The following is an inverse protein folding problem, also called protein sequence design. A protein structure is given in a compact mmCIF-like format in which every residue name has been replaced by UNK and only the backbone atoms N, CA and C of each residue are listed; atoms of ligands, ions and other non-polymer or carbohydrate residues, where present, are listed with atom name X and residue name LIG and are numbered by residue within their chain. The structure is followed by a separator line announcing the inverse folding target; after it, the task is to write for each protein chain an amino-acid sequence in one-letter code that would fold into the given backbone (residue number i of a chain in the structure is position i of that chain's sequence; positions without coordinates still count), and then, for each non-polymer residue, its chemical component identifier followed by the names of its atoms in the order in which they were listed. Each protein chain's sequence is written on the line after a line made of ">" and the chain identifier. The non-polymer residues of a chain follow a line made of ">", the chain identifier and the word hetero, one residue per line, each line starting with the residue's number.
data_IF_317726320891
#
_entry.id   IF_317726320891
#
_cell.length_a   1.000
_cell.length_b   1.000
_cell.length_c   1.000
_cell.angle_alpha   90.00
_cell.angle_beta   90.00
_cell.angle_gamma   90.00
#
_symmetry.space_group_name_H-M   'P 1'
#
loop_
_entity.id
_entity.type
_entity.pdbx_description
1 polymer ?
#
# COMPACT_ATOMS: atom_id res chain seq x y z
N UNK A 1 11.40 -20.55 -5.58
CA UNK A 1 11.52 -20.09 -3.93
C UNK A 1 9.92 -19.48 -3.93
N UNK A 2 8.98 -20.40 -3.51
CA UNK A 2 7.46 -19.74 -3.11
C UNK A 2 7.12 -19.76 -1.74
N UNK A 3 7.57 -19.65 -0.79
CA UNK A 3 7.24 -19.48 0.54
C UNK A 3 6.01 -18.18 0.99
N UNK A 4 5.13 -18.30 1.93
CA UNK A 4 3.84 -17.96 1.46
C UNK A 4 4.53 -16.24 2.33
N UNK A 5 5.58 -16.27 3.26
CA UNK A 5 6.47 -15.08 3.60
C UNK A 5 6.77 -14.06 2.06
N UNK A 6 7.85 -14.69 1.37
CA UNK A 6 8.13 -14.18 0.28
C UNK A 6 6.91 -13.79 -0.52
N UNK A 7 5.87 -14.75 -1.01
CA UNK A 7 4.53 -13.62 -1.49
C UNK A 7 4.03 -12.80 -0.78
N UNK A 8 3.85 -12.50 0.95
CA UNK A 8 3.45 -11.66 1.63
C UNK A 8 4.47 -10.53 1.45
N UNK A 9 5.70 -10.82 1.77
CA UNK A 9 6.52 -9.72 1.33
C UNK A 9 7.04 -8.86 0.08
N UNK A 10 6.43 -9.52 -0.55
CA UNK A 10 6.34 -9.01 -2.07
C UNK A 10 5.24 -7.77 -2.21
N UNK A 11 4.49 -8.52 -1.30
CA UNK A 11 2.69 -7.96 -1.76
C UNK A 11 2.77 -6.29 -0.43
N UNK A 12 3.81 -6.58 0.82
CA UNK A 12 3.86 -5.18 1.61
C UNK A 12 4.97 -4.21 0.70
N UNK A 13 5.66 -4.72 -0.04
CA UNK A 13 6.71 -4.22 -0.63
C UNK A 13 5.74 -3.27 -1.81
N UNK A 14 5.29 -4.07 -2.41
CA UNK A 14 4.01 -3.10 -3.58
C UNK A 14 3.52 -1.99 -3.06
N UNK A 15 2.31 -2.73 -1.62
CA UNK A 15 1.61 -1.42 -0.99
C UNK A 15 2.35 -0.14 -0.60
N UNK A 16 3.81 -0.54 0.28
CA UNK A 16 4.48 0.39 0.86
C UNK A 16 5.41 1.22 -0.22
N UNK A 17 5.75 0.64 -1.56
CA UNK A 17 5.78 1.46 -2.74
C UNK A 17 4.95 2.60 -3.21
N UNK A 18 3.65 1.79 -3.42
CA UNK A 18 2.22 2.73 -4.20
C UNK A 18 2.14 3.86 -3.39
N UNK A 19 1.95 3.04 -1.52
CA UNK A 19 1.62 4.41 -0.95
C UNK A 19 2.95 5.92 -0.65
N UNK A 20 3.90 5.48 -0.92
CA UNK A 20 4.99 6.40 -0.58
C UNK A 20 4.90 6.96 -1.93
N UNK A 21 4.76 6.59 -2.98
CA UNK A 21 5.06 7.01 -4.48
C UNK A 21 3.22 8.23 -4.65
N UNK A 22 2.36 7.50 -3.75
CA UNK A 22 1.22 8.23 -4.08
C UNK A 22 1.63 9.54 -3.17
N UNK A 23 1.93 9.32 -1.54
CA UNK A 23 2.14 10.32 -0.84
C UNK A 23 3.13 11.60 -1.69
N UNK A 24 4.21 10.91 -2.15
CA UNK A 24 4.97 11.72 -2.71
C UNK A 24 4.35 12.58 -4.03
N UNK A 25 4.01 11.90 -4.94
CA UNK A 25 2.69 12.42 -5.60
C UNK A 25 1.83 14.16 -5.42
N UNK A 26 1.23 13.24 -4.49
CA UNK A 26 0.58 14.35 -3.58
C UNK A 26 0.68 15.84 -2.85
N UNK A 27 2.18 15.50 -2.59
CA UNK A 27 3.29 16.44 -1.89
C UNK A 27 3.54 17.52 -2.92
N UNK A 28 4.04 17.03 -3.76
CA UNK A 28 4.35 17.78 -5.23
C UNK A 28 3.37 18.68 -5.39
N UNK A 29 2.57 18.16 -5.71
CA UNK A 29 1.04 18.68 -6.54
C UNK A 29 0.63 19.62 -5.73
N UNK A 30 0.37 19.44 -4.52
CA UNK A 30 -0.29 20.35 -3.18
C UNK A 30 1.09 21.74 -2.38
N UNK A 31 2.28 21.13 -2.56
CA UNK A 31 3.29 22.42 -2.44
C UNK A 31 2.95 23.04 -3.36
N UNK A 32 2.90 22.61 -4.76
CA UNK A 32 3.11 23.69 -5.98
C UNK A 32 2.18 24.69 -5.79
N UNK A 33 0.84 24.20 -5.82
CA UNK A 33 -0.85 24.95 -5.38
C UNK A 33 -0.75 26.08 -4.61
N UNK A 34 -0.35 25.22 -3.28
CA UNK A 34 -0.27 26.31 -1.78
C UNK A 34 0.99 27.45 -2.14
N UNK A 35 1.85 26.79 -2.92
CA UNK A 35 2.97 28.30 -3.05
C UNK A 35 2.55 28.75 -4.29
N UNK A 36 1.67 28.62 -5.02
CA UNK A 36 1.13 29.61 -6.39
C UNK A 36 -0.05 30.48 -5.76
N UNK A 37 -0.77 29.85 -4.91
CA UNK A 37 -1.92 30.75 -4.28
C UNK A 37 -1.23 31.62 -3.05
N UNK A 38 -0.44 31.47 -2.43
CA UNK A 38 0.26 32.14 -1.55
C UNK A 38 1.05 33.25 -2.62
N UNK A 39 1.58 32.92 -3.55
CA UNK A 39 2.27 34.14 -4.22
C UNK A 39 1.09 34.93 -4.72
N UNK A 40 -0.19 34.45 -5.12
CA UNK A 40 -1.12 35.29 -5.80
C UNK A 40 -1.71 36.15 -5.19
N UNK A 41 -2.13 35.43 -3.49
CA UNK A 41 -2.59 36.32 -2.59
C UNK A 41 -1.75 37.60 -1.91
N UNK A 42 -0.51 37.31 -1.80
CA UNK A 42 0.70 38.22 -1.13
C UNK A 42 0.67 39.44 -2.64
N UNK A 43 0.49 39.16 -3.54
CA UNK A 43 0.60 39.93 -5.16
C UNK A 43 -0.46 40.13 -5.02
N UNK A 44 -1.45 40.19 -4.93
CA UNK A 44 -2.92 40.49 -5.82
C UNK A 44 -2.98 41.95 -5.66
N UNK A 45 -2.57 42.73 -4.98
CA UNK A 45 -2.61 44.17 -5.11
C UNK A 45 -1.56 45.01 -5.80
N UNK A 46 -0.58 44.28 -6.23
CA UNK A 46 0.03 44.95 -7.36
C UNK A 46 0.12 45.58 -8.16
N UNK A 47 -1.29 44.84 -8.97
CA UNK A 47 -1.71 45.59 -10.20
C UNK A 47 -2.30 46.42 -10.07
N UNK A 48 -3.23 47.02 -8.68
CA UNK A 48 -4.11 47.87 -8.35
C UNK A 48 -3.32 49.38 -7.82
N UNK A 49 -1.83 48.73 -7.02
CA UNK A 49 -0.97 49.73 -6.49
C UNK A 49 -0.54 50.44 -7.34
N UNK A 50 -0.21 49.80 -8.58
CA UNK A 50 0.68 50.35 -9.39
C UNK A 50 -0.26 51.11 -10.68
N UNK A 51 -1.44 50.77 -10.86
CA UNK A 51 -2.28 51.76 -11.59
C UNK A 51 -2.74 53.09 -11.26
N UNK A 52 -2.69 53.13 -9.91
CA UNK A 52 -3.07 54.23 -8.72
C UNK A 52 -2.60 55.17 -8.82
N UNK A 53 -1.29 55.12 -8.66
CA UNK A 53 0.32 55.95 -8.75
C UNK A 53 0.13 56.73 -10.00
N UNK A 54 -0.24 56.70 -11.23
CA UNK A 54 0.24 57.38 -12.52
C UNK A 54 -0.69 56.92 -13.74
N UNK A 55 -0.70 57.91 -14.59
CA UNK A 55 -1.79 57.32 -15.53
C UNK A 55 -1.29 57.03 -16.62
N UNK A 56 -1.32 55.72 -16.71
CA UNK A 56 -0.41 54.99 -17.93
C UNK A 56 -1.13 55.02 -19.34
N UNK A 57 -2.20 55.42 -19.50
CA UNK A 57 -3.07 55.45 -21.05
C UNK A 57 -3.64 57.04 -21.11
N UNK A 58 -3.12 57.51 -22.28
CA UNK A 58 -3.99 58.79 -22.11
C UNK A 58 -4.23 59.22 -23.74
N UNK A 59 -5.85 59.37 -23.75
CA UNK A 59 -5.88 59.47 -24.90
C UNK A 59 -5.85 58.24 -25.91
N UNK A 60 -5.87 57.17 -25.67
CA UNK A 60 -5.23 56.23 -26.29
C UNK A 60 -3.76 56.06 -26.70
N UNK A 61 -3.07 56.73 -26.27
CA UNK A 61 -1.41 56.68 -26.68
C UNK A 61 -0.94 56.38 -24.57
N UNK A 62 0.43 54.93 -24.90
CA UNK A 62 0.76 54.31 -23.89
C UNK A 62 1.57 55.76 -23.57
N UNK A 63 1.71 56.04 -22.18
CA UNK A 63 2.86 56.97 -21.75
C UNK A 63 4.02 55.47 -21.44
N UNK A 64 4.82 55.46 -22.02
CA UNK A 64 6.35 54.36 -22.23
C UNK A 64 7.16 55.14 -21.16
N UNK A 65 6.88 56.48 -20.92
CA UNK A 65 7.88 56.91 -19.70
C UNK A 65 7.44 56.54 -18.06
N UNK A 66 6.13 56.67 -17.94
CA UNK A 66 5.51 56.27 -16.93
C UNK A 66 5.56 54.31 -16.49
N UNK A 67 5.40 54.18 -17.91
CA UNK A 67 5.44 52.70 -17.69
C UNK A 67 6.68 51.93 -17.10
N UNK A 68 7.76 52.46 -17.65
CA UNK A 68 9.08 52.26 -17.62
C UNK A 68 9.55 52.55 -16.27
N UNK A 69 9.24 53.98 -15.63
CA UNK A 69 9.12 54.04 -14.35
C UNK A 69 8.37 53.19 -13.07
N UNK A 70 7.55 52.76 -13.63
CA UNK A 70 6.15 52.24 -12.73
C UNK A 70 6.58 50.30 -13.01
N UNK A 71 7.26 49.56 -14.59
CA UNK A 71 8.38 49.05 -14.22
C UNK A 71 9.06 48.57 -13.26
N UNK A 72 9.95 49.55 -13.12
CA UNK A 72 11.45 49.66 -12.22
C UNK A 72 10.95 49.30 -10.62
N UNK A 73 9.95 50.26 -10.24
CA UNK A 73 9.48 50.66 -9.00
C UNK A 73 8.74 49.25 -8.72
N UNK A 74 8.24 48.27 -9.95
CA UNK A 74 7.66 47.01 -9.15
C UNK A 74 8.48 46.37 -9.32
N UNK A 75 10.13 46.02 -10.04
CA UNK A 75 10.99 45.13 -9.73
C UNK A 75 11.54 45.82 -8.82
N UNK A 76 11.35 46.61 -7.85
CA UNK A 76 12.21 46.66 -6.65
C UNK A 76 11.43 46.01 -5.59
N UNK A 77 9.80 45.85 -5.63
CA UNK A 77 9.07 45.80 -4.88
C UNK A 77 9.27 43.41 -4.93
N UNK A 78 9.03 43.80 -6.23
CA UNK A 78 9.31 41.96 -6.91
C UNK A 78 10.18 41.68 -7.94
N UNK A 79 11.26 41.28 -7.82
CA UNK A 79 12.18 41.67 -9.20
C UNK A 79 11.79 40.18 -10.01
N UNK A 80 10.60 39.55 -10.15
CA UNK A 80 9.99 38.45 -10.50
C UNK A 80 8.72 38.53 -10.92
N UNK A 81 8.34 40.09 -10.77
CA UNK A 81 7.31 40.36 -11.72
C UNK A 81 7.39 40.56 -12.85
N UNK A 82 6.48 40.14 -13.98
CA UNK A 82 6.75 41.08 -15.24
C UNK A 82 5.23 41.72 -15.66
N UNK A 83 5.45 43.26 -16.40
CA UNK A 83 4.16 43.72 -16.39
C UNK A 83 4.29 44.29 -17.79
N UNK A 84 2.30 43.48 -18.25
CA UNK A 84 2.62 44.06 -19.28
C UNK A 84 1.06 45.35 -19.58
N UNK A 85 1.18 46.18 -20.10
CA UNK A 85 -0.12 46.66 -20.41
C UNK A 85 -1.21 45.82 -21.50
N UNK A 86 -2.39 45.64 -21.21
CA UNK A 86 -3.08 45.55 -22.39
C UNK A 86 -4.09 46.46 -22.81
N UNK A 87 -5.04 46.22 -24.08
CA UNK A 87 -5.68 47.27 -24.15
C UNK A 87 -7.37 45.98 -23.67
N UNK A 88 -8.15 46.81 -23.86
CA UNK A 88 -10.11 46.35 -23.26
C UNK A 88 -10.15 45.08 -24.11
N UNK A 89 -9.58 44.79 -25.17
CA UNK A 89 -9.30 43.29 -26.13
C UNK A 89 -8.35 41.85 -26.04
N UNK A 90 -7.65 42.71 -25.37
CA UNK A 90 -6.58 41.82 -24.55
C UNK A 90 -5.17 41.79 -25.31
N UNK A 91 -4.96 42.69 -26.02
CA UNK A 91 -3.25 42.82 -26.78
C UNK A 91 -2.56 43.50 -26.19
N UNK A 92 -1.68 43.06 -26.13
CA UNK A 92 -0.27 43.89 -25.46
C UNK A 92 0.32 45.05 -26.09
N UNK A 93 -0.29 46.40 -25.65
CA UNK A 93 0.27 47.36 -26.06
C UNK A 93 1.51 47.92 -25.86
N UNK A 94 1.48 47.47 -24.52
CA UNK A 94 3.29 47.83 -24.39
C UNK A 94 3.87 46.50 -22.74
N UNK A 95 5.30 47.02 -23.06
CA UNK A 95 5.43 46.07 -21.48
C UNK A 95 6.83 46.06 -21.35
N UNK A 96 7.41 46.05 -20.40
CA UNK A 96 8.31 46.20 -19.70
C UNK A 96 9.48 45.34 -19.56
N UNK A 97 9.50 44.10 -20.50
CA UNK A 97 10.46 43.36 -20.96
C UNK A 97 11.20 43.61 -21.89
N UNK A 98 12.69 42.77 -22.12
CA UNK A 98 13.37 42.93 -22.41
C UNK A 98 12.98 42.44 -24.30
N UNK A 99 12.93 43.35 -25.13
CA UNK A 99 12.53 43.00 -26.91
C UNK A 99 13.00 41.33 -27.05
N UNK A 100 12.05 41.23 -27.47
CA UNK A 100 12.51 40.07 -28.36
C UNK A 100 12.02 38.66 -27.35
N UNK A 101 12.01 39.05 -25.78
CA UNK A 101 11.43 37.65 -24.94
C UNK A 101 9.71 37.48 -25.03
N UNK A 102 8.87 38.04 -25.56
CA UNK A 102 7.48 38.12 -25.60
C UNK A 102 7.21 37.42 -26.96
N UNK A 103 6.40 35.90 -26.53
CA UNK A 103 5.88 35.20 -27.75
C UNK A 103 4.51 35.54 -28.36
N UNK A 104 3.93 36.35 -27.62
CA UNK A 104 2.43 36.42 -28.09
C UNK A 104 2.30 38.00 -28.09
N UNK A 105 1.48 38.84 -29.06
CA UNK A 105 0.62 40.00 -28.67
C UNK A 105 -0.58 39.89 -27.87
N UNK A 106 -1.10 39.20 -27.64
CA UNK A 106 -2.75 38.72 -26.75
C UNK A 106 -2.22 38.01 -25.60
N UNK A 107 -3.26 38.62 -24.52
CA UNK A 107 -3.37 37.62 -23.17
C UNK A 107 -5.01 37.31 -23.29
N UNK A 108 -5.21 36.03 -23.25
CA UNK A 108 -6.73 35.76 -22.64
C UNK A 108 -7.16 36.46 -22.13
N UNK A 109 -8.24 37.14 -22.20
CA UNK A 109 -8.82 38.15 -20.86
C UNK A 109 -9.90 37.39 -19.95
N UNK A 110 -10.33 36.15 -20.19
CA UNK A 110 -11.18 35.27 -19.66
C UNK A 110 -10.61 35.28 -17.45
N UNK A 111 -9.71 34.94 -17.78
CA UNK A 111 -8.96 34.68 -16.37
C UNK A 111 -9.02 36.04 -15.81
N UNK A 112 -8.64 36.99 -16.32
CA UNK A 112 -8.31 38.65 -16.34
C UNK A 112 -9.69 39.19 -15.38
N UNK A 113 -10.92 39.06 -16.22
CA UNK A 113 -12.26 39.47 -16.35
C UNK A 113 -12.58 38.99 -14.85
N UNK A 114 -12.23 37.91 -14.61
CA UNK A 114 -12.73 37.09 -13.59
C UNK A 114 -12.04 37.16 -12.05
N UNK A 115 -10.34 37.36 -12.36
CA UNK A 115 -10.08 38.12 -11.34
C UNK A 115 -10.07 39.44 -10.70
N UNK A 116 -10.77 40.40 -11.62
CA UNK A 116 -10.82 41.57 -11.42
C UNK A 116 -12.75 41.51 -10.92
N UNK A 117 -13.59 40.86 -11.15
CA UNK A 117 -14.66 40.64 -10.70
C UNK A 117 -14.60 40.36 -9.27
N UNK A 118 -13.62 39.80 -8.61
CA UNK A 118 -13.41 39.56 -7.44
C UNK A 118 -13.84 38.26 -6.92
N UNK A 119 -14.45 37.61 -7.91
CA UNK A 119 -15.11 35.59 -8.07
C UNK A 119 -14.00 34.89 -8.45
N UNK A 120 -12.96 35.16 -8.52
CA UNK A 120 -11.57 34.01 -8.90
C UNK A 120 -11.78 33.10 -7.56
N UNK A 121 -11.39 31.96 -7.78
CA UNK A 121 -10.66 30.75 -6.82
C UNK A 121 -9.07 30.83 -7.01
N UNK A 122 -8.95 31.01 -6.26
CA UNK A 122 -7.12 31.40 -5.91
C UNK A 122 -6.43 29.95 -5.82
N UNK A 123 -5.92 29.44 -6.70
CA UNK A 123 -4.66 29.78 -7.75
C UNK A 123 -5.47 29.86 -8.94
N UNK A 124 -5.83 31.12 -9.66
CA UNK A 124 -6.00 31.23 -10.98
C UNK A 124 -5.08 31.74 -11.66
N UNK A 125 -5.13 30.56 -13.05
CA UNK A 125 -3.69 30.69 -13.82
C UNK A 125 -4.33 31.70 -15.23
N UNK A 126 -3.28 32.44 -16.41
CA UNK A 126 -3.47 33.57 -17.05
C UNK A 126 -2.24 32.78 -17.99
N UNK A 127 -2.59 33.69 -19.40
CA UNK A 127 -1.57 33.09 -20.21
C UNK A 127 -0.16 33.94 -19.43
N UNK A 128 1.24 33.22 -19.94
CA UNK A 128 2.29 33.77 -19.95
C UNK A 128 2.86 34.29 -21.16
N UNK A 129 2.91 35.04 -21.47
CA UNK A 129 3.03 36.05 -22.79
C UNK A 129 4.71 35.62 -23.12
N UNK A 130 5.86 35.01 -22.12
CA UNK A 130 6.70 34.84 -22.52
C UNK A 130 7.09 33.35 -22.94
N UNK A 131 6.08 32.53 -22.06
CA UNK A 131 6.09 31.42 -22.61
C UNK A 131 4.79 30.55 -22.91
N UNK A 132 4.18 30.57 -24.00
CA UNK A 132 2.83 29.67 -24.52
C UNK A 132 2.64 28.51 -24.07
N UNK A 133 3.44 27.81 -24.00
CA UNK A 133 3.14 26.48 -23.08
C UNK A 133 2.99 26.14 -21.63
N UNK A 134 3.41 27.52 -20.99
CA UNK A 134 2.99 27.83 -19.48
C UNK A 134 1.56 28.59 -19.10
N UNK A 135 1.06 28.27 -18.39
CA UNK A 135 0.03 29.25 -17.63
C UNK A 135 0.76 29.75 -16.31
N UNK A 136 0.79 30.78 -16.12
CA UNK A 136 1.39 31.59 -14.55
C UNK A 136 -0.05 32.27 -13.64
N UNK A 137 0.28 32.10 -12.46
CA UNK A 137 -0.01 33.12 -11.61
C UNK A 137 -0.36 34.68 -12.26
N UNK A 138 -1.07 34.99 -11.56
CA UNK A 138 -0.94 36.80 -12.28
C UNK A 138 -1.79 37.94 -11.34
N UNK A 139 -1.83 39.31 -11.34
CA UNK A 139 -2.46 40.25 -10.62
C UNK A 139 -2.69 41.02 -11.88
N UNK A 140 -3.97 41.86 -11.82
CA UNK A 140 -4.62 42.45 -13.03
C UNK A 140 -5.51 43.36 -12.07
N UNK A 141 -5.75 44.83 -12.68
CA UNK A 141 -6.40 45.73 -12.38
C UNK A 141 -6.72 46.30 -13.70
N UNK A 142 -8.31 46.62 -13.77
CA UNK A 142 -8.21 47.87 -15.01
C UNK A 142 -7.92 49.56 -14.51
N UNK A 143 -7.07 49.56 -16.11
CA UNK A 143 -6.87 50.93 -16.32
C UNK A 143 -7.82 52.03 -16.61
N UNK A 144 -8.50 52.91 -15.80
CA UNK A 144 -9.11 53.41 -16.01
C UNK A 144 -8.86 54.99 -16.59
N UNK A 145 -9.50 55.72 -17.40
CA UNK A 145 -9.55 57.02 -17.49
C UNK A 145 -10.86 57.89 -17.34
N UNK A 146 -11.25 58.18 -15.95
CA UNK A 146 -12.25 58.84 -15.82
C UNK A 146 -13.34 57.58 -15.32
N UNK A 147 -14.54 57.04 -16.26
CA UNK A 147 -15.82 56.21 -16.33
C UNK A 147 -15.07 55.16 -17.27
N UNK A 148 -14.33 55.56 -18.25
CA UNK A 148 -13.86 55.05 -19.69
C UNK A 148 -12.79 53.91 -19.12
N UNK A 149 -13.48 52.59 -19.58
CA UNK A 149 -12.03 51.59 -19.53
C UNK A 149 -11.52 51.57 -20.69
N UNK A 150 -9.88 52.43 -20.51
CA UNK A 150 -8.98 52.46 -21.39
C UNK A 150 -7.81 50.90 -21.51
N UNK A 151 -8.19 50.20 -20.64
CA UNK A 151 -7.16 48.82 -21.06
C UNK A 151 -7.25 47.88 -19.25
N UNK A 152 -6.17 47.02 -19.47
CA UNK A 152 -5.48 46.31 -18.35
C UNK A 152 -4.21 46.40 -17.88
N UNK A 153 -3.95 46.56 -16.78
CA UNK A 153 -2.39 46.22 -16.24
C UNK A 153 -2.61 44.50 -16.10
N UNK A 154 -1.51 44.13 -16.42
CA UNK A 154 -1.70 42.56 -16.11
C UNK A 154 -0.02 42.39 -15.72
N UNK A 155 0.07 41.96 -14.73
CA UNK A 155 1.62 41.54 -13.75
C UNK A 155 1.65 39.80 -13.66
N UNK A 156 2.37 39.34 -14.47
CA UNK A 156 2.93 37.82 -14.34
C UNK A 156 3.71 37.78 -13.07
N UNK A 157 3.00 36.94 -12.02
CA UNK A 157 3.82 36.77 -10.68
C UNK A 157 5.06 35.24 -10.94
N UNK A 158 5.95 35.46 -10.53
CA UNK A 158 6.86 34.29 -10.72
C UNK A 158 7.35 34.13 -12.26
N UNK A 159 7.64 35.11 -13.19
CA UNK A 159 8.16 35.21 -14.61
C UNK A 159 9.72 34.58 -14.90
N UNK A 160 10.23 34.72 -15.72
CA UNK A 160 11.09 34.08 -16.31
C UNK A 160 12.56 33.97 -14.91
N UNK A 161 12.76 34.83 -14.21
CA UNK A 161 13.26 34.81 -12.97
C UNK A 161 13.03 34.36 -11.94
N UNK A 162 12.37 34.37 -11.66
CA UNK A 162 11.68 33.18 -10.78
C UNK A 162 11.91 31.95 -11.19
N UNK A 163 12.04 31.21 -12.21
CA UNK A 163 11.94 29.87 -12.65
C UNK A 163 13.49 29.45 -12.38
N UNK A 164 14.40 30.45 -12.94
CA UNK A 164 15.89 30.63 -12.48
C UNK A 164 16.46 30.44 -11.03
N UNK A 165 14.77 31.34 -10.54
CA UNK A 165 16.13 31.04 -8.95
C UNK A 165 15.31 29.67 -8.11
N UNK A 166 14.22 29.48 -8.60
CA UNK A 166 13.44 27.98 -8.35
C UNK A 166 14.01 26.84 -8.86
N UNK A 167 15.18 26.65 -9.78
CA UNK A 167 15.62 25.83 -10.57
C UNK A 167 16.56 25.67 -9.61
N UNK A 168 17.46 26.89 -9.20
CA UNK A 168 18.70 26.81 -8.47
C UNK A 168 18.27 26.07 -6.84
N UNK A 169 16.64 26.94 -6.00
CA UNK A 169 16.88 26.54 -5.22
C UNK A 169 15.92 24.81 -5.09
N UNK A 170 15.91 24.40 -6.13
CA UNK A 170 15.39 22.98 -5.96
C UNK A 170 16.43 21.99 -5.31
N UNK A 171 17.60 22.56 -5.70
CA UNK A 171 18.89 22.45 -4.30
C UNK A 171 18.67 22.42 -3.38
N UNK A 172 17.61 23.22 -2.85
CA UNK A 172 17.47 23.50 -1.34
C UNK A 172 17.29 22.09 -0.13
N UNK A 173 18.03 22.87 0.66
CA UNK A 173 17.95 21.60 1.70
C UNK A 173 16.56 21.27 2.38
N UNK A 174 16.16 22.02 2.20
CA UNK A 174 14.39 21.53 2.79
C UNK A 174 13.77 20.50 2.03
N UNK A 175 13.89 20.96 0.91
CA UNK A 175 13.43 20.05 -0.44
C UNK A 175 14.54 18.89 0.05
N UNK A 176 15.81 18.20 -0.04
CA UNK A 176 16.35 17.46 0.48
C UNK A 176 16.26 16.19 1.92
N UNK A 177 15.82 17.53 2.58
CA UNK A 177 15.54 17.05 4.02
C UNK A 177 13.93 16.56 3.54
N UNK A 178 13.05 16.61 3.15
CA UNK A 178 11.69 15.89 2.98
C UNK A 178 11.80 14.55 2.59
N UNK A 179 12.47 14.74 1.47
CA UNK A 179 12.83 13.92 0.63
C UNK A 179 13.39 12.93 1.57
N UNK A 180 14.72 13.03 2.52
CA UNK A 180 14.96 12.10 2.78
C UNK A 180 14.36 11.68 4.08
N UNK A 181 13.84 12.17 4.72
CA UNK A 181 12.68 11.78 5.60
C UNK A 181 11.57 10.73 5.04
N UNK A 182 10.99 11.03 4.08
CA UNK A 182 10.30 10.14 3.20
C UNK A 182 10.59 9.06 2.88
N UNK A 183 11.99 9.09 2.78
CA UNK A 183 12.40 7.65 1.72
C UNK A 183 12.96 7.04 3.57
N UNK A 184 13.37 7.60 4.37
CA UNK A 184 13.42 6.92 6.00
C UNK A 184 12.62 6.23 6.21
N UNK A 185 11.25 7.35 6.86
CA UNK A 185 10.02 6.65 6.97
C UNK A 185 9.84 5.66 6.43
N UNK A 186 10.07 5.29 5.33
CA UNK A 186 9.29 4.53 3.98
C UNK A 186 10.11 3.58 4.23
N UNK A 187 11.27 3.38 4.40
CA UNK A 187 12.29 2.01 4.33
C UNK A 187 11.82 2.14 6.21
N UNK A 188 11.70 2.70 7.45
CA UNK A 188 11.91 2.03 8.42
C UNK A 188 10.16 1.64 8.30
N UNK A 189 8.94 2.04 8.19
CA UNK A 189 7.63 1.10 7.57
C UNK A 189 8.23 -0.27 7.24
N UNK A 190 8.42 -0.41 5.69
CA UNK A 190 8.62 -2.06 5.60
C UNK A 190 9.48 -2.55 6.08
N UNK A 191 10.90 -2.30 6.92
CA UNK A 191 11.67 -3.20 7.64
C UNK A 191 10.66 -3.31 8.79
N UNK A 192 9.59 -2.80 10.20
CA UNK A 192 8.97 -3.07 10.45
C UNK A 192 7.56 -3.76 10.53
N UNK A 193 7.11 -4.14 8.77
CA UNK A 193 6.33 -4.66 8.16
C UNK A 193 6.98 -6.25 8.29
N UNK A 194 7.91 -6.11 7.43
CA UNK A 194 8.91 -7.45 7.36
C UNK A 194 9.11 -8.46 8.55
N UNK A 195 9.48 -7.64 9.72
CA UNK A 195 9.41 -7.95 11.02
C UNK A 195 8.81 -8.67 11.63
N UNK A 196 7.11 -7.66 11.93
CA UNK A 196 5.90 -8.42 12.54
C UNK A 196 5.51 -9.83 11.25
N UNK A 197 5.80 -9.65 9.81
CA UNK A 197 5.43 -10.76 8.85
C UNK A 197 6.30 -12.20 8.87
N UNK A 198 7.71 -11.58 9.37
CA UNK A 198 8.70 -12.52 9.67
C UNK A 198 8.39 -13.86 11.25
N UNK A 199 8.01 -12.28 12.63
CA UNK A 199 7.15 -13.21 13.66
C UNK A 199 6.04 -13.73 13.12
N UNK A 200 5.27 -13.65 12.66
CA UNK A 200 3.53 -13.90 12.26
C UNK A 200 4.38 -15.32 11.79
N UNK A 201 4.82 -15.37 10.33
CA UNK A 201 4.96 -16.66 9.51
C UNK A 201 6.00 -17.64 9.96
N UNK A 202 6.84 -17.36 11.08
CA UNK A 202 8.11 -18.41 12.03
C UNK A 202 6.98 -18.97 13.21
N UNK A 203 6.15 -18.66 13.50
CA UNK A 203 4.44 -18.75 14.15
C UNK A 203 4.39 -20.15 13.53
N UNK A 204 3.49 -19.31 12.47
CA UNK A 204 2.79 -20.28 11.65
C UNK A 204 3.26 -22.00 10.97
N UNK A 205 4.77 -21.59 10.69
CA UNK A 205 5.59 -22.33 10.32
C UNK A 205 5.95 -23.52 11.11
N UNK A 206 6.22 -22.93 12.86
CA UNK A 206 6.15 -24.19 13.51
C UNK A 206 5.14 -25.13 13.68
N UNK A 207 4.02 -24.56 13.83
CA UNK A 207 3.08 -25.10 13.83
C UNK A 207 2.41 -26.23 12.23
N UNK A 208 3.20 -25.76 11.44
CA UNK A 208 2.81 -26.83 10.41
C UNK A 208 3.84 -28.05 10.57
N UNK A 209 5.13 -27.32 10.71
CA UNK A 209 5.63 -28.28 11.42
C UNK A 209 5.82 -29.78 12.41
N UNK A 210 5.24 -29.44 13.22
CA UNK A 210 4.35 -29.49 14.11
C UNK A 210 3.25 -31.00 14.16
N UNK A 211 2.51 -30.20 12.83
CA UNK A 211 1.26 -30.84 12.38
C UNK A 211 2.13 -32.17 11.40
N UNK A 212 3.19 -32.06 10.78
CA UNK A 212 3.66 -32.64 9.84
C UNK A 212 4.75 -33.84 10.45
N UNK A 213 5.77 -33.38 11.94
CA UNK A 213 5.67 -34.32 12.30
C UNK A 213 5.01 -35.44 13.67
N UNK A 214 3.87 -34.83 13.69
CA UNK A 214 2.80 -36.05 14.23
C UNK A 214 2.27 -37.05 13.17
N UNK A 215 1.92 -36.67 12.17
CA UNK A 215 1.38 -37.29 10.88
C UNK A 215 2.50 -38.31 10.21
N UNK A 216 3.72 -38.03 10.36
CA UNK A 216 5.21 -38.83 9.75
C UNK A 216 5.42 -39.67 10.89
N UNK A 217 5.43 -39.86 12.22
CA UNK A 217 5.27 -40.09 13.42
C UNK A 217 4.22 -41.73 13.61
N UNK A 218 3.35 -41.63 12.61
CA UNK A 218 2.17 -42.58 13.20
C UNK A 218 0.76 -41.89 14.15
N UNK A 219 0.99 -40.51 14.30
CA UNK A 219 -0.20 -40.21 15.56
C UNK A 219 0.62 -40.47 16.68
N UNK A 220 1.84 -40.35 16.54
CA UNK A 220 2.53 -40.35 18.00
C UNK A 220 2.96 -39.12 18.71
N UNK A 221 1.88 -38.75 19.67
CA UNK A 221 2.29 -37.30 20.23
C UNK A 221 3.12 -37.43 21.30
N UNK A 222 4.09 -38.19 21.76
CA UNK A 222 5.69 -37.71 22.20
C UNK A 222 6.66 -37.23 21.64
N UNK A 223 6.21 -37.21 20.35
CA UNK A 223 7.26 -36.73 18.84
C UNK A 223 6.35 -35.14 19.22
N UNK A 224 5.35 -34.45 18.96
CA UNK A 224 5.33 -33.19 19.50
C UNK A 224 5.57 -33.06 20.44
N UNK A 225 5.46 -33.05 21.97
CA UNK A 225 5.72 -32.69 22.74
C UNK A 225 7.01 -32.53 23.60
N UNK A 226 8.24 -32.93 22.60
CA UNK A 226 9.70 -33.24 22.71
C UNK A 226 9.78 -31.59 22.24
N UNK A 227 9.26 -31.12 20.59
CA UNK A 227 9.02 -30.15 20.68
C UNK A 227 8.45 -28.68 21.33
N UNK A 228 7.13 -29.35 22.16
CA UNK A 228 6.59 -28.05 22.49
C UNK A 228 7.62 -27.68 24.00
N UNK A 229 7.79 -28.48 24.23
CA UNK A 229 8.64 -28.29 25.90
C UNK A 229 9.80 -27.24 25.86
N UNK A 230 10.63 -26.64 24.27
CA UNK A 230 11.58 -26.12 23.96
C UNK A 230 10.38 -24.78 23.62
N UNK A 231 9.52 -24.54 23.41
CA UNK A 231 8.86 -23.42 23.19
C UNK A 231 7.89 -22.80 24.56
N UNK A 232 8.72 -22.70 25.83
CA UNK A 232 7.50 -22.56 26.62
C UNK A 232 7.09 -20.65 26.60
N UNK A 233 6.22 -20.58 26.84
CA UNK A 233 5.35 -19.36 26.71
C UNK A 233 4.65 -18.53 25.37
N UNK A 234 4.38 -19.29 25.14
CA UNK A 234 3.31 -18.64 23.98
C UNK A 234 1.94 -18.74 24.57
N UNK A 235 1.61 -17.11 24.63
CA UNK A 235 0.38 -16.56 25.54
C UNK A 235 -0.93 -17.26 24.60
N UNK A 236 -1.98 -18.43 25.41
CA UNK A 236 -3.04 -18.58 25.04
C UNK A 236 -4.16 -17.36 24.38
N UNK A 237 -3.66 -16.04 23.56
CA UNK A 237 -5.04 -15.24 23.75
C UNK A 237 -4.52 -14.97 22.46
N UNK A 238 -3.83 -15.50 21.24
CA UNK A 238 -4.34 -14.62 20.17
C UNK A 238 -4.81 -16.43 19.42
N UNK A 239 -5.29 -16.02 17.90
CA UNK A 239 -5.63 -17.07 17.38
C UNK A 239 -5.06 -18.49 16.79
N UNK A 240 -3.93 -18.37 16.47
CA UNK A 240 -2.50 -19.19 16.18
C UNK A 240 -2.78 -20.01 17.83
N UNK A 241 -2.84 -19.46 18.96
CA UNK A 241 -2.53 -19.90 20.26
C UNK A 241 -3.67 -21.33 20.46
N UNK A 242 -4.98 -20.31 19.92
CA UNK A 242 -6.04 -21.19 20.25
C UNK A 242 -5.88 -22.31 19.15
N UNK A 243 -5.84 -22.21 17.77
CA UNK A 243 -5.04 -23.06 17.32
C UNK A 243 -4.39 -24.69 17.44
N UNK A 244 -3.16 -23.83 18.20
CA UNK A 244 -2.50 -24.96 18.46
C UNK A 244 -3.08 -25.75 19.65
N UNK A 245 -3.84 -25.36 20.25
CA UNK A 245 -4.68 -25.66 21.69
C UNK A 245 -5.21 -26.66 20.98
N UNK A 246 -6.68 -26.52 20.43
CA UNK A 246 -6.86 -27.27 19.13
C UNK A 246 -6.89 -28.60 18.76
N UNK A 247 -5.44 -28.69 17.89
CA UNK A 247 -4.45 -29.59 17.47
C UNK A 247 -4.04 -30.33 18.26
N UNK A 248 -3.46 -29.56 19.75
CA UNK A 248 -3.11 -30.84 21.15
C UNK A 248 -4.07 -31.49 21.59
N UNK A 249 -5.64 -30.81 21.24
CA UNK A 249 -6.32 -32.27 22.05
C UNK A 249 -6.85 -32.78 21.22
N UNK A 250 -6.96 -32.70 19.43
CA UNK A 250 -7.13 -33.86 18.31
C UNK A 250 -6.17 -34.57 18.62
N UNK A 251 -5.44 -34.08 18.66
CA UNK A 251 -3.72 -35.06 18.83
C UNK A 251 -4.22 -36.30 20.27
N UNK A 252 -4.18 -35.95 21.47
CA UNK A 252 -4.19 -36.96 22.34
C UNK A 252 -5.81 -37.34 21.81
N UNK A 253 -6.58 -36.80 21.21
CA UNK A 253 -8.23 -38.26 21.05
C UNK A 253 -7.87 -38.64 19.90
N UNK A 254 -7.24 -38.52 19.04
CA UNK A 254 -6.35 -39.79 18.11
C UNK A 254 -5.51 -40.77 18.76
N UNK A 255 -5.01 -40.62 19.81
CA UNK A 255 -4.29 -41.15 20.56
C UNK A 255 -4.87 -41.94 21.24
N UNK A 256 -6.14 -42.04 22.13
CA UNK A 256 -6.79 -42.49 22.66
C UNK A 256 -7.48 -43.53 22.07
N UNK A 257 -8.49 -42.88 20.48
CA UNK A 257 -8.32 -43.71 19.54
C UNK A 257 -8.07 -45.25 19.13
N UNK A 258 -6.90 -44.47 18.82
CA UNK A 258 -5.64 -45.64 18.15
C UNK A 258 -5.32 -47.19 19.49
N UNK A 259 -5.23 -46.38 20.48
CA UNK A 259 -4.68 -47.08 21.82
C UNK A 259 -6.00 -48.17 22.21
N UNK A 260 -7.03 -47.96 21.70
CA UNK A 260 -8.42 -48.45 22.21
C UNK A 260 -8.92 -49.41 20.65
N UNK A 261 -8.49 -49.03 19.59
CA UNK A 261 -8.51 -50.07 18.56
C UNK A 261 -7.31 -51.06 18.59
N UNK A 262 -6.07 -50.49 19.08
CA UNK A 262 -5.03 -51.83 19.43
C UNK A 262 -5.40 -52.94 20.11
N UNK A 263 -5.97 -52.19 21.59
CA UNK A 263 -6.60 -52.99 22.50
C UNK A 263 -7.66 -53.85 22.03
N UNK A 264 -8.61 -53.32 20.80
CA UNK A 264 -9.66 -54.26 20.51
C UNK A 264 -9.02 -55.49 19.44
N UNK A 265 -8.07 -55.09 18.70
CA UNK A 265 -7.84 -56.05 17.59
C UNK A 265 -7.19 -57.17 18.80
N UNK A 266 -6.30 -56.37 20.02
CA UNK A 266 -5.00 -57.55 20.82
C UNK A 266 -6.47 -58.42 21.25
N UNK A 267 -7.48 -58.31 22.06
CA UNK A 267 -8.67 -59.08 22.31
C UNK A 267 -9.03 -59.55 21.38
N UNK A 268 -9.41 -59.35 20.14
CA UNK A 268 -10.01 -59.92 19.21
C UNK A 268 -8.80 -61.00 18.78
N UNK A 269 -7.84 -60.98 18.74
CA UNK A 269 -6.91 -61.86 17.92
C UNK A 269 -6.79 -63.33 19.40
N UNK A 270 -6.92 -62.90 20.18
CA UNK A 270 -6.61 -63.92 21.40
C UNK A 270 -8.14 -64.91 22.05
N UNK A 271 -9.17 -64.39 21.68
CA UNK A 271 -10.04 -64.43 21.20
C UNK A 271 -10.40 -65.72 20.42
N UNK A 272 -10.19 -65.81 18.82
CA UNK A 272 -10.24 -66.46 17.55
C UNK A 272 -8.92 -67.34 17.99
N UNK A 273 -8.06 -67.12 18.65
CA UNK A 273 -6.74 -68.47 18.83
C UNK A 273 -7.49 -69.16 20.11
N UNK A 274 -7.90 -68.95 21.00
CA UNK A 274 -8.24 -69.74 22.17
C UNK A 274 -9.50 -70.22 21.51
N UNK A 275 -10.41 -70.07 21.14
CA UNK A 275 -11.67 -70.66 20.03
C UNK A 275 -11.25 -71.72 19.04
N UNK A 276 -9.97 -71.18 18.29
CA UNK A 276 -9.41 -72.05 17.52
C UNK A 276 -8.62 -73.28 18.77
N UNK A 277 -8.39 -73.37 19.78
CA UNK A 277 -7.43 -74.12 20.20
C UNK A 277 -8.62 -75.23 20.61
N UNK A 278 -9.86 -74.72 21.34
CA UNK A 278 -10.84 -75.12 21.82
C UNK A 278 -11.48 -75.93 20.65
N UNK A 279 -11.74 -75.87 19.59
CA UNK A 279 -12.16 -76.29 18.85
C UNK A 279 -11.65 -77.42 18.26
N UNK A 280 -10.09 -76.98 18.27
CA UNK A 280 -9.70 -78.25 17.72
C UNK A 280 -9.10 -79.64 18.74
N UNK A 281 -9.22 -79.28 19.96
CA UNK A 281 -9.19 -80.32 20.77
C UNK A 281 -10.41 -81.92 20.26
N UNK A 282 -11.57 -81.43 20.63
CA UNK A 282 -12.92 -82.09 20.14
C UNK A 282 -12.86 -82.60 18.83
N UNK A 283 -12.35 -81.68 17.73
CA UNK A 283 -12.64 -82.31 16.23
C UNK A 283 -11.17 -83.05 16.31
N UNK A 284 -10.38 -83.05 16.61
CA UNK A 284 -9.07 -84.00 16.87
C UNK A 284 -9.41 -85.50 17.22
N UNK A 285 -10.01 -85.48 18.68
CA UNK A 285 -10.80 -86.68 19.28
C UNK A 285 -11.85 -87.07 18.18
N UNK A 286 -12.57 -86.58 17.67
CA UNK A 286 -13.84 -86.82 16.65
C UNK A 286 -13.46 -87.68 15.61
N UNK A 287 -12.18 -86.77 14.81
CA UNK A 287 -11.42 -87.64 14.05
C UNK A 287 -10.75 -88.67 14.00
N UNK A 288 -10.41 -88.87 15.12
CA UNK A 288 -9.36 -90.15 15.93
C UNK A 288 -10.47 -91.19 16.31
N UNK A 289 -11.79 -90.94 16.28
CA UNK A 289 -12.77 -92.25 17.10
C UNK A 289 -13.16 -92.59 15.25
N UNK A 290 -13.57 -91.30 14.38
CA UNK A 290 -14.23 -92.01 13.18
C UNK A 290 -12.82 -92.87 12.36
N UNK A 291 -11.53 -92.23 12.38
CA UNK A 291 -10.30 -93.21 11.89
C UNK A 291 -10.32 -94.50 12.43
N UNK A 292 -10.47 -94.34 13.92
CA UNK A 292 -10.47 -95.81 14.95
C UNK A 292 -11.52 -96.89 14.00
N UNK A 293 -12.82 -95.74 14.15
CA UNK A 293 -13.94 -97.17 13.12
C UNK A 293 -13.98 -97.69 12.03
N UNK A 294 -13.55 -96.50 11.08
CA UNK A 294 -12.82 -97.00 9.74
C UNK A 294 -12.04 -97.82 9.95
N UNK A 295 -10.69 -97.72 10.49
CA UNK A 295 -9.93 -98.53 10.18
C UNK A 295 -9.84 -100.23 10.90
N UNK A 296 -10.58 -100.09 11.96
CA UNK A 296 -11.00 -101.54 12.54
C UNK A 296 -12.20 -102.36 12.49
N UNK A 297 -13.02 -101.67 11.54
CA UNK A 297 -14.45 -102.14 11.05
C UNK A 297 -14.67 -103.63 11.42
N UNK A 298 -13.81 -104.14 10.90
CA UNK A 298 -14.34 -105.96 10.79
C UNK A 298 -13.82 -106.13 12.08
N UNK A 299 -12.92 -105.55 12.86
CA UNK A 299 -12.60 -106.13 14.31
C UNK A 299 -13.32 -105.78 15.55
N UNK A 300 -14.13 -104.75 15.25
CA UNK A 300 -14.55 -104.00 16.92
C UNK A 300 -15.84 -104.29 17.12
N UNK A 301 -16.24 -105.35 18.27
CA UNK A 301 -17.72 -105.16 18.81
C UNK A 301 -18.66 -104.49 18.78
N UNK A 302 -19.74 -104.73 18.59
CA UNK A 302 -20.97 -104.13 18.45
C UNK A 302 -20.97 -102.74 19.67
N UNK A 303 -20.48 -103.37 20.87
CA UNK A 303 -20.67 -102.65 22.32
C UNK A 303 -19.49 -101.00 22.07
N UNK A 304 -18.14 -102.02 21.53
CA UNK A 304 -16.96 -100.60 21.07
C UNK A 304 -17.49 -100.05 20.13
N UNK A 305 -18.08 -100.10 19.45
CA UNK A 305 -18.35 -99.24 18.08
C UNK A 305 -19.67 -98.39 18.67
N UNK A 306 -20.42 -98.68 19.83
CA UNK A 306 -21.33 -97.91 20.41
C UNK A 306 -20.78 -96.79 21.43
N UNK A 307 -19.49 -97.22 21.95
CA UNK A 307 -18.90 -96.48 22.95
C UNK A 307 -17.63 -95.56 22.16
N UNK A 308 -17.55 -95.58 20.98
CA UNK A 308 -17.39 -94.35 19.91
C UNK A 308 -17.99 -93.36 19.46
N UNK A 309 -19.17 -93.41 19.23
CA UNK A 309 -19.95 -92.68 17.98
C UNK A 309 -20.67 -92.50 19.95
N UNK A 310 -20.88 -92.40 21.16
CA UNK A 310 -21.72 -91.44 21.98
C UNK A 310 -20.72 -90.77 22.47
#
# INVERSE_FOLDING_TARGET
>A
MNSLFSRLSAALLLVVALIGGGFFVVEQVSSRLYYEEITQRLNASIAMYVTGEMQLIENGEVDREALALLGQRAMVINPTVEIYLLDPDGAILNHVMPEDTVQTDRVDLAPVLELVSGEAEMPLHGTDPRNLDRQKVFSAHPVMNGERLEGYLYAVLGGQKFDELADSARSSYVQKLSLGALTAITIAAFLVGLLVFGLLTRRLTRLTDDVNVFTASGFDPDSVRLQAAEGRESRKTDEIGQLRVAFSRMSDKIREQVESLEETDRLRRELISNVSHDLRTPLASMHGYVETLLLKNDRLSEEDRRDYLE
#
